data_IF_263732549292
#
_entry.id   IF_263732549292
#
_cell.length_a   1.000
_cell.length_b   1.000
_cell.length_c   1.000
_cell.angle_alpha   90.00
_cell.angle_beta   90.00
_cell.angle_gamma   90.00
#
_symmetry.space_group_name_H-M   'P 1'
#
loop_
_entity.id
_entity.type
_entity.pdbx_description
1 polymer ?
#
# COMPACT_ATOMS: atom_id res chain seq x y z
N UNK A 1 14.27 12.81 -16.93
CA UNK A 1 14.12 11.15 -16.20
C UNK A 1 13.76 11.05 -14.86
N UNK A 2 13.00 11.03 -13.92
CA UNK A 2 13.14 10.67 -12.85
C UNK A 2 13.46 9.51 -12.31
N UNK A 3 14.08 9.31 -10.90
CA UNK A 3 14.74 8.33 -10.13
C UNK A 3 14.36 7.06 -10.26
N UNK A 4 13.00 6.77 -10.13
CA UNK A 4 12.19 5.54 -10.82
C UNK A 4 11.94 5.23 -12.16
N UNK A 5 12.10 6.26 -13.36
CA UNK A 5 12.08 5.75 -14.51
C UNK A 5 13.94 5.58 -15.12
N UNK A 6 14.72 5.95 -14.36
CA UNK A 6 16.34 5.38 -14.40
C UNK A 6 16.48 3.95 -14.06
N UNK A 7 15.70 3.63 -12.73
CA UNK A 7 16.09 2.15 -12.16
C UNK A 7 15.30 1.14 -13.29
N UNK A 8 14.35 2.00 -13.36
CA UNK A 8 13.44 0.81 -14.37
C UNK A 8 14.43 0.81 -15.65
N UNK A 9 14.35 1.79 -16.54
CA UNK A 9 15.39 1.92 -17.76
C UNK A 9 16.99 0.61 -17.49
N UNK A 10 17.33 1.01 -16.16
CA UNK A 10 18.49 0.09 -16.33
C UNK A 10 18.10 -1.41 -16.20
N UNK A 11 17.27 -1.79 -15.43
CA UNK A 11 16.47 -3.49 -14.94
C UNK A 11 16.26 -3.75 -16.35
N UNK A 12 15.67 -3.04 -17.35
CA UNK A 12 15.17 -3.26 -18.79
C UNK A 12 16.51 -3.89 -19.63
N UNK A 13 17.50 -3.09 -19.40
CA UNK A 13 18.70 -2.68 -20.53
C UNK A 13 20.26 -4.27 -19.60
N UNK A 14 19.82 -4.09 -18.50
CA UNK A 14 20.71 -5.30 -17.45
C UNK A 14 20.23 -6.66 -17.77
N UNK A 15 19.26 -6.46 -17.07
CA UNK A 15 18.41 -7.79 -16.65
C UNK A 15 17.65 -8.63 -18.09
N UNK A 16 16.94 -7.44 -18.39
CA UNK A 16 16.02 -7.83 -19.55
C UNK A 16 14.61 -8.97 -18.89
N UNK A 17 13.63 -8.32 -18.35
CA UNK A 17 12.63 -9.04 -17.24
C UNK A 17 11.52 -9.37 -18.11
N UNK A 18 11.01 -10.71 -18.14
CA UNK A 18 9.65 -10.88 -18.93
C UNK A 18 8.47 -9.88 -17.37
N UNK A 19 8.86 -9.80 -16.76
CA UNK A 19 7.96 -8.99 -15.56
C UNK A 19 9.03 -8.43 -14.49
N UNK A 20 7.75 -6.88 -14.72
CA UNK A 20 8.49 -6.39 -12.90
C UNK A 20 7.56 -5.89 -12.08
N UNK A 21 8.18 -6.23 -11.35
CA UNK A 21 7.45 -5.94 -9.75
C UNK A 21 7.62 -5.00 -9.09
N UNK A 22 6.70 -3.67 -8.84
CA UNK A 22 7.00 -2.37 -7.93
C UNK A 22 5.92 -2.71 -6.89
N UNK A 23 7.05 -2.37 -6.32
CA UNK A 23 6.21 -2.33 -4.41
C UNK A 23 6.19 -0.45 -4.40
N UNK A 24 5.00 -0.21 -4.30
CA UNK A 24 4.63 1.31 -4.16
C UNK A 24 4.50 1.85 -2.31
N UNK A 25 5.28 2.69 -1.81
CA UNK A 25 5.29 3.23 -0.50
C UNK A 25 3.87 2.72 0.01
N UNK A 26 3.14 2.64 0.89
CA UNK A 26 2.05 2.94 1.43
C UNK A 26 1.01 4.31 1.46
N UNK A 27 1.69 5.03 1.15
CA UNK A 27 1.24 6.21 0.85
C UNK A 27 1.55 7.08 -0.65
N UNK A 28 1.91 6.68 -1.73
CA UNK A 28 1.57 7.02 -2.83
C UNK A 28 0.49 6.64 -4.10
N UNK A 29 0.19 8.00 -4.50
CA UNK A 29 -0.97 7.53 -5.58
C UNK A 29 -0.90 6.79 -6.42
N UNK A 30 -1.95 5.41 -6.48
CA UNK A 30 -1.33 4.09 -7.71
C UNK A 30 -1.57 5.28 -9.12
N UNK A 31 -2.45 6.47 -9.50
CA UNK A 31 -2.78 6.95 -10.66
C UNK A 31 -0.81 7.50 -11.09
N UNK A 32 -0.31 8.52 -10.37
CA UNK A 32 0.69 8.76 -10.49
C UNK A 32 1.70 7.94 -11.18
N UNK A 33 1.92 6.89 -10.39
CA UNK A 33 2.84 5.58 -11.07
C UNK A 33 2.69 5.02 -12.17
N UNK A 34 0.95 4.81 -11.98
CA UNK A 34 0.55 4.07 -13.45
C UNK A 34 1.10 5.37 -14.83
N UNK A 35 0.53 6.08 -14.24
CA UNK A 35 0.67 7.66 -15.19
C UNK A 35 2.33 7.56 -15.92
N UNK A 36 3.07 7.79 -14.33
CA UNK A 36 4.91 7.87 -14.95
C UNK A 36 5.48 6.68 -16.55
N UNK A 37 4.61 5.62 -15.69
CA UNK A 37 5.18 4.22 -16.23
C UNK A 37 4.28 4.31 -17.57
N UNK A 38 3.27 4.38 -18.14
CA UNK A 38 2.56 4.81 -19.14
C UNK A 38 2.80 6.03 -20.30
N UNK A 39 3.24 6.95 -19.85
CA UNK A 39 3.67 8.16 -20.02
C UNK A 39 5.28 8.04 -20.90
N UNK A 40 6.13 7.71 -19.51
CA UNK A 40 7.61 7.43 -19.51
C UNK A 40 8.34 6.57 -19.76
N UNK A 41 8.13 5.12 -20.13
CA UNK A 41 8.63 4.34 -20.24
C UNK A 41 7.84 3.15 -21.35
N UNK A 42 8.10 3.87 -22.61
CA UNK A 42 7.11 2.74 -23.78
C UNK A 42 7.53 1.31 -23.38
N UNK A 43 8.86 0.46 -23.42
CA UNK A 43 9.07 -0.58 -23.56
C UNK A 43 8.77 -1.23 -22.67
N UNK A 44 7.56 -1.16 -21.57
CA UNK A 44 7.34 -1.71 -20.84
C UNK A 44 5.65 -1.47 -20.68
N UNK A 45 4.71 -2.01 -19.95
CA UNK A 45 3.21 -2.20 -20.64
C UNK A 45 2.56 -2.46 -18.51
N UNK A 46 2.12 -1.52 -18.00
CA UNK A 46 1.06 -2.08 -17.13
C UNK A 46 0.16 -3.34 -17.10
N UNK A 47 0.17 -4.70 -16.43
CA UNK A 47 -0.31 -5.75 -16.17
C UNK A 47 -1.28 -5.65 -15.50
N UNK A 48 -0.97 -5.43 -13.83
CA UNK A 48 -2.24 -5.78 -13.08
C UNK A 48 -1.58 -4.86 -12.03
N UNK A 49 -2.71 -4.14 -11.28
CA UNK A 49 -2.57 -3.42 -10.44
C UNK A 49 -2.75 -4.25 -9.06
N UNK A 50 -2.50 -4.59 -7.69
CA UNK A 50 -2.30 -5.62 -7.02
C UNK A 50 -2.33 -4.96 -5.72
N UNK A 51 -3.50 -4.86 -4.93
CA UNK A 51 -4.14 -3.88 -3.63
C UNK A 51 -4.28 -5.52 -2.40
N UNK A 52 -3.40 -5.22 -1.58
CA UNK A 52 -3.63 -5.90 -0.05
C UNK A 52 -4.53 -5.01 0.62
N UNK A 53 -5.66 -6.12 1.11
CA UNK A 53 -6.63 -5.40 2.17
C UNK A 53 -6.53 -6.12 3.64
N UNK A 54 -5.72 -5.86 4.46
CA UNK A 54 -5.49 -6.53 6.18
C UNK A 54 -6.81 -6.21 6.43
N UNK A 55 -7.68 -7.67 6.46
CA UNK A 55 -8.89 -7.81 7.22
C UNK A 55 -8.95 -7.61 8.89
N UNK A 56 -8.21 -7.65 9.68
CA UNK A 56 -7.79 -7.45 10.94
C UNK A 56 -7.84 -5.25 10.54
N UNK A 57 -7.06 -5.22 10.03
CA UNK A 57 -7.08 -3.52 10.34
C UNK A 57 -8.22 -2.53 9.63
N UNK A 58 -8.40 -3.01 9.13
CA UNK A 58 -10.00 -2.94 8.25
C UNK A 58 -11.42 -2.69 8.82
N UNK A 59 -11.04 -3.58 10.17
CA UNK A 59 -12.42 -3.54 11.47
C UNK A 59 -11.51 -2.40 11.97
N UNK A 60 -10.36 -2.60 12.94
CA UNK A 60 -9.67 -1.45 13.30
C UNK A 60 -9.70 -0.23 13.48
N UNK A 61 -10.04 0.03 11.77
CA UNK A 61 -9.74 1.12 11.53
C UNK A 61 -10.48 1.38 9.47
N UNK A 62 -11.97 1.33 10.40
CA UNK A 62 -12.90 1.57 9.03
C UNK A 62 -12.57 2.22 7.97
N UNK A 63 -12.64 3.69 8.45
CA UNK A 63 -12.34 4.74 7.57
C UNK A 63 -11.27 4.52 6.58
N UNK A 64 -11.68 4.71 4.87
CA UNK A 64 -10.90 4.17 4.23
C UNK A 64 -10.78 5.68 3.59
N UNK A 65 -8.95 6.36 3.98
CA UNK A 65 -8.86 7.58 4.08
C UNK A 65 -8.74 7.76 2.17
N UNK A 66 -8.53 9.14 1.98
CA UNK A 66 -8.34 9.34 0.77
C UNK A 66 -7.77 8.37 -0.03
N UNK A 67 -6.19 8.55 0.19
CA UNK A 67 -5.19 7.22 -0.24
C UNK A 67 -6.05 5.82 0.03
N UNK A 68 -5.79 5.12 0.64
CA UNK A 68 -6.69 3.88 0.71
C UNK A 68 -7.95 3.83 -0.05
N UNK A 69 -8.67 4.91 -0.44
CA UNK A 69 -9.81 4.70 -1.32
C UNK A 69 -8.77 4.54 -2.85
N UNK A 70 -8.65 5.48 -3.05
CA UNK A 70 -7.32 5.39 -4.16
C UNK A 70 -6.56 4.23 -4.62
N UNK A 71 -6.21 3.55 -3.65
CA UNK A 71 -5.59 2.57 -3.90
C UNK A 71 -6.72 1.36 -4.84
N UNK A 72 -7.53 1.24 -3.68
CA UNK A 72 -8.45 0.20 -3.52
C UNK A 72 -9.31 0.16 -5.12
N UNK A 73 -9.51 1.77 -5.61
CA UNK A 73 -10.37 2.24 -7.29
C UNK A 73 -9.38 1.70 -8.56
N UNK A 74 -8.22 1.84 -7.93
CA UNK A 74 -6.97 1.62 -9.07
C UNK A 74 -6.23 -0.02 -9.23
N UNK A 75 -7.55 -0.99 -8.28
CA UNK A 75 -7.14 -2.18 -8.22
C UNK A 75 -7.76 -3.19 -9.04
N UNK A 76 -6.97 -3.79 -10.12
CA UNK A 76 -6.85 -5.13 -10.65
C UNK A 76 -7.74 -6.32 -9.69
N UNK A 77 -6.56 -6.41 -8.98
CA UNK A 77 -6.76 -7.40 -7.88
C UNK A 77 -6.86 -6.91 -6.48
N UNK A 78 -7.62 -7.29 -5.45
CA UNK A 78 -7.52 -7.25 -4.42
C UNK A 78 -7.69 -8.70 -3.75
N UNK A 79 -6.37 -8.48 -2.48
CA UNK A 79 -6.12 -9.70 -1.61
C UNK A 79 -6.67 -9.13 0.13
N UNK A 80 -8.28 -9.74 0.12
CA UNK A 80 -8.15 -9.74 1.30
C UNK A 80 -7.42 -10.71 2.05
N UNK A 81 -6.38 -9.88 2.95
CA UNK A 81 -5.69 -10.60 3.74
C UNK A 81 -6.09 -11.10 5.41
N UNK A 82 -5.56 -11.91 5.94
CA UNK A 82 -5.38 -12.57 7.20
C UNK A 82 -6.84 -12.44 7.14
N UNK A 83 -7.72 -13.24 6.92
CA UNK A 83 -8.70 -13.56 6.74
C UNK A 83 -9.07 -14.68 8.61
N UNK A 84 -8.09 -15.18 8.63
CA UNK A 84 -7.94 -16.24 10.04
C UNK A 84 -8.23 -15.39 11.44
N UNK A 85 -7.84 -13.80 11.55
CA UNK A 85 -7.80 -12.87 12.64
C UNK A 85 -9.53 -12.57 12.30
N UNK A 86 -10.41 -12.78 11.91
CA UNK A 86 -11.50 -12.36 11.51
C UNK A 86 -12.90 -12.96 11.52
N UNK A 87 -13.89 -12.97 12.04
CA UNK A 87 -15.12 -13.86 11.45
C UNK A 87 -15.82 -13.47 10.19
N UNK A 88 -17.12 -14.19 9.65
CA UNK A 88 -17.36 -14.39 8.78
C UNK A 88 -18.74 -13.22 8.20
N UNK A 89 -18.93 -12.82 9.09
CA UNK A 89 -19.79 -11.16 9.18
C UNK A 89 -18.97 -10.25 9.10
N UNK A 90 -17.89 -9.91 9.45
CA UNK A 90 -16.91 -9.02 8.93
C UNK A 90 -16.33 -9.17 8.00
N UNK A 91 -15.82 -10.48 7.65
CA UNK A 91 -15.57 -10.72 6.73
C UNK A 91 -15.75 -10.41 4.96
N UNK A 92 -17.41 -10.24 4.81
CA UNK A 92 -18.45 -10.53 4.53
C UNK A 92 -19.08 -8.67 3.65
N UNK A 93 -18.60 -8.27 5.53
CA UNK A 93 -19.07 -6.56 5.34
C UNK A 93 -17.86 -6.00 4.66
N UNK A 94 -16.57 -6.46 5.00
CA UNK A 94 -15.23 -5.87 4.11
C UNK A 94 -15.47 -6.26 2.93
N UNK A 95 -15.78 -7.17 2.22
CA UNK A 95 -15.96 -7.48 0.79
C UNK A 95 -16.94 -6.73 -0.09
N UNK A 96 -18.14 -6.78 0.75
CA UNK A 96 -18.77 -6.05 -0.04
C UNK A 96 -18.64 -4.22 -0.02
N UNK A 97 -17.73 -4.10 1.13
CA UNK A 97 -17.20 -2.47 0.83
C UNK A 97 -16.27 -2.40 0.37
N UNK A 98 -15.43 -3.24 -0.08
CA UNK A 98 -14.59 -3.12 -1.08
C UNK A 98 -15.39 -3.61 -2.88
N UNK A 99 -16.19 -4.17 -3.01
CA UNK A 99 -17.45 -4.07 -3.99
C UNK A 99 -18.04 -2.92 -4.51
N UNK A 100 -18.22 -2.06 -3.63
CA UNK A 100 -18.86 -0.54 -3.25
C UNK A 100 -17.96 0.19 -3.98
N UNK A 101 -16.58 0.10 -3.69
CA UNK A 101 -15.15 0.70 -4.31
C UNK A 101 -15.01 0.64 -5.55
N UNK A 102 -14.97 -0.85 -5.93
CA UNK A 102 -14.13 -0.70 -7.04
C UNK A 102 -14.73 -2.65 -7.55
N UNK A 103 -16.04 -2.38 -8.17
CA UNK A 103 -16.73 -3.83 -7.97
C UNK A 103 -15.80 -4.56 -9.76
N UNK A 104 -14.89 -3.75 -9.89
CA UNK A 104 -14.59 -4.71 -10.98
C UNK A 104 -12.72 -5.15 -10.89
N UNK A 105 -12.84 -5.20 -9.68
CA UNK A 105 -11.41 -5.87 -8.72
C UNK A 105 -11.75 -7.47 -8.82
N UNK A 106 -10.72 -8.10 -9.15
CA UNK A 106 -10.86 -9.71 -8.72
C UNK A 106 -10.47 -9.79 -6.68
N UNK A 107 -11.64 -10.28 -6.15
CA UNK A 107 -11.04 -10.33 -4.38
C UNK A 107 -10.32 -11.89 -4.59
N UNK A 108 -9.61 -12.09 -3.73
CA UNK A 108 -9.25 -13.63 -2.84
C UNK A 108 -9.18 -13.16 -1.43
N UNK A 109 -9.50 -14.14 -0.53
CA UNK A 109 -9.41 -14.23 0.37
C UNK A 109 -8.20 -15.21 1.20
N UNK A 110 -7.37 -14.65 1.49
CA UNK A 110 -5.73 -15.03 2.07
C UNK A 110 -5.52 -15.16 3.35
N UNK A 111 -4.54 -16.08 4.04
CA UNK A 111 -4.06 -16.36 4.61
C UNK A 111 -2.51 -16.20 4.43
N UNK A 112 -2.07 -15.15 5.08
CA UNK A 112 -0.34 -14.91 4.51
C UNK A 112 0.39 -15.01 3.05
N UNK A 113 -1.16 -13.88 2.48
CA UNK A 113 -1.29 -13.89 1.17
C UNK A 113 -0.68 -15.19 0.05
N UNK A 114 -1.33 -16.02 0.99
CA UNK A 114 -1.38 -17.55 -0.20
C UNK A 114 -1.71 -17.27 -0.79
N UNK A 115 -1.63 -17.52 -2.31
CA UNK A 115 -2.24 -17.75 -3.65
C UNK A 115 -1.09 -18.22 -4.59
N UNK A 116 -1.26 -18.74 -5.50
CA UNK A 116 -1.01 -19.39 -6.96
C UNK A 116 -0.38 -17.79 -7.25
N UNK A 117 0.56 -17.60 -7.71
CA UNK A 117 1.42 -16.27 -8.24
C UNK A 117 0.94 -15.95 -9.69
N UNK A 118 0.69 -17.18 -10.03
CA UNK A 118 -0.20 -17.00 -12.03
C UNK A 118 -1.67 -16.38 -11.65
N UNK A 119 -2.29 -16.55 -11.12
CA UNK A 119 -3.36 -15.79 -10.31
C UNK A 119 -2.96 -14.35 -10.37
N UNK A 120 -2.03 -13.77 -10.18
CA UNK A 120 -2.20 -12.32 -9.80
C UNK A 120 -1.75 -11.99 -11.02
N UNK A 121 -0.97 -12.37 -12.17
CA UNK A 121 -0.48 -11.62 -13.40
C UNK A 121 -1.31 -12.51 -15.04
N UNK A 122 -1.48 -11.51 -15.78
CA UNK A 122 -1.72 -11.45 -17.10
C UNK A 122 -3.17 -11.02 -17.13
N UNK A 123 -3.48 -10.15 -16.36
CA UNK A 123 -4.36 -9.66 -16.71
C UNK A 123 -4.38 -8.72 -18.04
N UNK A 124 -4.78 -8.90 -19.35
CA UNK A 124 -5.04 -8.49 -20.38
C UNK A 124 -5.62 -7.14 -20.67
N UNK A 125 -5.42 -6.50 -20.38
CA UNK A 125 -6.32 -5.14 -19.74
C UNK A 125 -6.73 -4.47 -20.90
N UNK A 126 -7.53 -4.12 -21.36
CA UNK A 126 -7.90 -2.82 -22.10
C UNK A 126 -6.97 -1.68 -21.77
N UNK A 127 -6.45 -1.03 -22.70
CA UNK A 127 -5.50 0.68 -22.01
C UNK A 127 -6.48 1.41 -21.20
N UNK A 128 -5.91 1.64 -20.32
CA UNK A 128 -6.35 2.51 -19.04
C UNK A 128 -6.78 3.95 -20.05
N UNK A 129 -7.42 4.64 -20.12
CA UNK A 129 -7.00 6.18 -20.83
C UNK A 129 -6.34 6.89 -19.59
N UNK A 130 -5.16 7.15 -19.78
CA UNK A 130 -4.69 8.08 -19.01
C UNK A 130 -4.81 9.17 -18.82
N UNK A 131 -5.55 9.33 -17.43
CA UNK A 131 -6.37 10.15 -16.79
C UNK A 131 -5.18 10.75 -15.86
N UNK A 132 -5.07 12.04 -16.97
CA UNK A 132 -4.27 12.60 -16.53
C UNK A 132 -4.34 13.20 -14.42
N UNK A 133 -3.49 12.97 -13.39
CA UNK A 133 -3.84 13.13 -12.13
C UNK A 133 -4.26 14.11 -11.81
N UNK A 134 -5.43 14.49 -11.72
CA UNK A 134 -6.25 15.82 -11.09
C UNK A 134 -5.30 16.43 -10.18
N UNK A 135 -5.25 17.55 -10.38
CA UNK A 135 -4.25 18.78 -9.46
C UNK A 135 -4.47 18.70 -8.58
N UNK A 136 -4.95 17.63 -7.54
CA UNK A 136 -5.14 17.65 -6.23
C UNK A 136 -3.66 17.81 -5.17
N UNK A 137 -4.03 18.68 -4.25
CA UNK A 137 -2.55 19.25 -3.58
C UNK A 137 -1.81 17.74 -2.84
N UNK A 138 -0.74 17.22 -3.97
CA UNK A 138 -0.01 16.50 -3.32
C UNK A 138 0.67 15.96 -1.85
N UNK A 139 0.68 17.84 -1.75
CA UNK A 139 0.94 18.12 -0.15
C UNK A 139 0.07 18.15 0.69
N UNK A 140 -0.30 17.70 1.79
CA UNK A 140 -1.03 17.48 2.96
C UNK A 140 -1.83 17.11 3.41
N UNK A 141 -1.96 15.28 3.26
CA UNK A 141 -2.84 14.25 3.65
C UNK A 141 -1.87 13.73 4.95
N UNK A 142 -0.56 13.69 4.39
CA UNK A 142 0.04 13.01 5.47
C UNK A 142 1.65 13.60 5.69
N UNK A 143 1.45 14.01 6.65
CA UNK A 143 2.91 14.84 7.54
C UNK A 143 3.50 13.94 8.15
N UNK A 144 4.77 14.04 7.46
CA UNK A 144 6.15 13.48 7.99
C UNK A 144 7.16 14.21 8.96
N UNK A 145 7.59 13.91 10.35
CA UNK A 145 8.68 14.22 11.22
C UNK A 145 9.34 13.32 11.24
N UNK A 146 10.58 13.93 11.82
CA UNK A 146 12.17 13.12 12.68
C UNK A 146 12.28 13.69 13.94
N UNK A 147 11.84 12.61 15.28
CA UNK A 147 12.21 13.38 16.52
C UNK A 147 13.64 12.50 16.53
N UNK A 148 14.60 13.60 17.07
CA UNK A 148 16.08 12.60 17.92
C UNK A 148 16.39 13.52 19.31
N UNK A 149 16.38 12.28 19.57
CA UNK A 149 17.21 12.71 21.44
C UNK A 149 18.13 12.19 21.61
N UNK A 150 19.37 12.65 22.28
CA UNK A 150 20.17 11.98 23.26
C UNK A 150 19.99 11.06 24.47
N UNK A 151 18.66 11.28 24.85
CA UNK A 151 18.39 11.03 26.56
C UNK A 151 18.00 9.52 26.33
N UNK A 152 18.04 9.20 27.19
CA UNK A 152 17.37 7.79 27.71
C UNK A 152 16.20 7.82 28.57
N UNK A 153 15.01 7.04 27.55
CA UNK A 153 13.56 7.35 28.45
C UNK A 153 13.49 5.92 29.15
N UNK A 154 12.07 6.40 29.85
CA UNK A 154 11.95 5.44 30.57
C UNK A 154 10.64 4.38 29.67
N UNK A 155 11.17 3.11 29.70
CA UNK A 155 10.08 1.92 29.22
C UNK A 155 8.66 2.00 28.88
N UNK A 156 8.17 2.03 29.96
CA UNK A 156 6.67 2.18 30.46
C UNK A 156 6.41 3.40 30.06
N UNK A 157 6.97 4.37 29.89
CA UNK A 157 6.65 5.35 29.32
C UNK A 157 6.51 5.84 28.69
N UNK A 158 7.39 5.48 27.21
CA UNK A 158 7.36 4.78 25.89
C UNK A 158 6.26 3.88 25.37
N UNK A 159 6.38 2.93 26.32
CA UNK A 159 4.92 2.02 25.77
C UNK A 159 3.93 2.68 26.16
N UNK A 160 2.90 3.42 27.20
CA UNK A 160 2.03 4.05 27.15
C UNK A 160 2.02 5.17 26.32
N UNK A 161 2.75 5.81 25.51
CA UNK A 161 3.09 7.09 24.74
C UNK A 161 2.59 6.43 23.47
N UNK A 162 2.94 4.67 23.14
CA UNK A 162 3.10 4.56 21.91
C UNK A 162 1.42 3.67 21.88
N UNK A 163 0.75 3.27 23.14
CA UNK A 163 -0.84 2.94 23.39
C UNK A 163 -1.75 3.53 23.43
N UNK A 164 -1.21 5.44 23.53
CA UNK A 164 -2.47 6.64 23.42
C UNK A 164 -1.81 7.19 22.24
N UNK A 165 -1.16 7.01 21.08
CA UNK A 165 -1.04 7.93 20.05
C UNK A 165 -2.64 7.70 19.39
N UNK A 166 -2.74 9.36 18.86
CA UNK A 166 -3.76 9.47 18.57
C UNK A 166 -4.26 8.94 17.17
N UNK A 167 -5.38 8.97 16.59
CA UNK A 167 -5.67 8.40 15.59
C UNK A 167 -5.43 8.82 14.06
N UNK A 168 -5.02 10.07 14.10
CA UNK A 168 -4.02 10.15 12.88
C UNK A 168 -2.89 9.58 12.70
N UNK A 169 -2.11 9.63 13.33
CA UNK A 169 -0.31 8.80 13.38
C UNK A 169 -0.36 7.24 12.87
N UNK A 170 -0.69 7.32 11.39
CA UNK A 170 -0.47 6.31 10.65
C UNK A 170 0.64 5.25 10.92
N UNK A 171 1.75 5.40 10.97
CA UNK A 171 2.75 5.07 11.12
C UNK A 171 4.06 5.44 11.26
N UNK A 172 4.40 5.39 12.62
CA UNK A 172 5.95 5.50 13.29
C UNK A 172 6.99 4.75 13.71
N UNK A 173 8.06 4.40 13.02
CA UNK A 173 8.96 3.89 12.94
C UNK A 173 10.29 4.25 13.93
N UNK A 174 11.07 3.82 14.64
CA UNK A 174 12.28 4.56 15.25
C UNK A 174 13.17 3.40 15.85
N UNK A 175 14.02 3.74 16.19
CA UNK A 175 14.67 3.32 17.81
C UNK A 175 14.56 4.35 18.79
N UNK A 176 14.68 3.65 20.10
CA UNK A 176 14.18 4.51 21.18
C UNK A 176 15.34 3.43 22.69
N UNK A 177 16.33 4.86 22.86
CA UNK A 177 16.96 3.99 24.16
C UNK A 177 16.90 4.02 25.36
N UNK A 178 16.02 2.96 25.51
CA UNK A 178 15.74 2.84 27.17
C UNK A 178 16.15 2.75 28.61
N UNK A 179 16.16 2.14 29.54
CA UNK A 179 17.13 2.17 30.83
C UNK A 179 17.04 0.86 30.97
N UNK A 180 16.18 -0.44 30.22
CA UNK A 180 16.53 -1.66 29.72
C UNK A 180 17.12 -2.12 28.95
N UNK A 181 17.51 -3.67 28.87
CA UNK A 181 18.75 -3.65 27.88
C UNK A 181 17.93 -4.79 26.81
N UNK A 182 16.15 -4.61 27.05
CA UNK A 182 15.52 -5.42 25.96
C UNK A 182 14.83 -3.94 24.82
N UNK A 183 15.19 -4.87 23.25
CA UNK A 183 14.57 -3.95 22.29
C UNK A 183 13.27 -4.17 22.40
N UNK A 184 12.80 -2.91 22.32
CA UNK A 184 11.08 -2.61 21.29
C UNK A 184 11.00 -2.70 19.62
#
# INVERSE_FOLDING_TARGET
MGEFEAAVGEIIEIISPELIVVETMGVAEPDAVIFDLEESLPAIRLDSVIVLADADGMISFPDLGYLTRAQFEAADVILVNKIDLVDEEALEEIEKRLDEVNPGAVMFRTIRCALPTDLLFGFNRPPRTPTQPSPHDHNRSVESFTYSSEQIFDHEKIRSLLEALPEPIYRAKGFVRTTEENLL
#
